data_IF_946270743603
#
_entry.id   IF_946270743603
#
_cell.length_a   1.000
_cell.length_b   1.000
_cell.length_c   1.000
_cell.angle_alpha   90.00
_cell.angle_beta   90.00
_cell.angle_gamma   90.00
#
_symmetry.space_group_name_H-M   'P 1'
#
loop_
_entity.id
_entity.type
_entity.pdbx_description
1 polymer ?
#
# COMPACT_ATOMS: atom_id res chain seq x y z
N UNK A 1 -0.26 -1.26 -8.77
CA UNK A 1 -1.72 -1.52 -7.96
C UNK A 1 -2.14 -2.29 -8.39
N UNK A 2 -2.14 -2.85 -10.07
CA UNK A 2 -2.80 -4.00 -10.74
C UNK A 2 -2.22 -5.46 -10.31
N UNK A 3 -0.79 -5.23 -10.02
CA UNK A 3 -0.29 -6.71 -9.31
C UNK A 3 -1.02 -7.34 -7.99
N UNK A 4 -1.13 -6.19 -6.71
CA UNK A 4 -1.69 -6.44 -5.89
C UNK A 4 -2.69 -6.41 -5.77
N UNK A 5 -3.87 -5.93 -6.96
CA UNK A 5 -5.18 -6.50 -7.20
C UNK A 5 -4.87 -8.33 -7.54
N UNK A 6 -4.54 -8.87 -8.32
CA UNK A 6 -4.61 -9.81 -9.12
C UNK A 6 -4.15 -10.64 -7.93
N UNK A 7 -3.11 -9.81 -6.76
CA UNK A 7 -2.93 -11.06 -5.80
C UNK A 7 -3.46 -10.71 -4.22
N UNK A 8 -4.58 -10.19 -4.65
CA UNK A 8 -5.85 -10.17 -3.33
C UNK A 8 -6.02 -11.05 -2.38
N UNK A 9 -5.87 -12.54 -3.27
CA UNK A 9 -6.59 -13.21 -2.28
C UNK A 9 -5.08 -14.41 -1.57
N UNK A 10 -4.20 -14.08 -1.58
CA UNK A 10 -3.21 -14.18 -1.14
C UNK A 10 -3.02 -13.62 0.51
N UNK A 11 -3.10 -12.07 0.45
CA UNK A 11 -3.20 -10.92 1.88
C UNK A 11 -4.80 -11.47 2.37
N UNK A 12 -5.78 -11.89 1.77
CA UNK A 12 -6.80 -12.46 2.45
C UNK A 12 -6.45 -13.69 3.30
N UNK A 13 -6.22 -14.47 2.75
CA UNK A 13 -5.97 -15.97 3.21
C UNK A 13 -5.03 -15.56 4.30
N UNK A 14 -4.18 -14.80 4.31
CA UNK A 14 -3.16 -14.25 5.11
C UNK A 14 -3.86 -13.74 6.56
N UNK A 15 -5.14 -13.26 6.48
CA UNK A 15 -5.86 -12.40 7.43
C UNK A 15 -5.53 -10.67 7.32
N UNK A 16 -5.02 -10.53 5.98
CA UNK A 16 -4.28 -9.09 5.95
C UNK A 16 -4.94 -8.46 4.89
N UNK A 17 -5.35 -7.10 5.60
CA UNK A 17 -5.95 -6.16 4.05
C UNK A 17 -4.96 -5.39 3.56
N UNK A 18 -5.39 -5.08 2.09
CA UNK A 18 -4.23 -4.10 1.36
C UNK A 18 -5.01 -2.54 1.72
N UNK A 19 -4.14 -1.78 1.50
CA UNK A 19 -4.48 -0.07 1.23
C UNK A 19 -3.34 0.24 0.68
N UNK A 20 -3.93 1.01 -0.02
CA UNK A 20 -3.19 1.87 -1.69
C UNK A 20 -3.56 3.12 -0.74
N UNK A 21 -2.23 3.69 -0.63
CA UNK A 21 -1.82 5.09 -0.30
C UNK A 21 -1.34 6.37 -1.26
N UNK A 22 -1.87 7.15 -1.70
CA UNK A 22 -1.14 8.66 -2.73
C UNK A 22 -1.09 10.12 -2.15
N UNK A 23 -0.57 10.70 -2.63
CA UNK A 23 -0.64 12.26 -2.23
C UNK A 23 -1.60 13.25 -3.02
N UNK A 24 -2.37 12.34 -4.30
CA UNK A 24 -3.34 12.67 -4.76
C UNK A 24 -4.87 12.57 -3.79
N UNK A 25 -5.46 13.94 -4.29
CA UNK A 25 -7.06 14.42 -4.09
C UNK A 25 -7.62 12.65 -3.85
N UNK A 26 -8.78 13.38 -3.04
CA UNK A 26 -10.40 12.31 -3.38
C UNK A 26 -10.84 12.00 -4.25
N UNK A 27 -11.16 13.03 -5.22
CA UNK A 27 -11.75 12.76 -6.52
C UNK A 27 -10.92 12.26 -7.36
N UNK A 28 -9.35 12.50 -7.71
CA UNK A 28 -9.07 11.68 -8.59
C UNK A 28 -8.52 10.31 -8.17
N UNK A 29 -8.34 9.81 -6.86
CA UNK A 29 -8.26 8.59 -6.67
C UNK A 29 -9.47 7.88 -6.26
N UNK A 30 -10.76 8.33 -6.35
CA UNK A 30 -11.93 7.53 -6.83
C UNK A 30 -12.29 7.57 -7.68
N UNK A 31 -11.57 8.28 -8.94
CA UNK A 31 -11.72 8.25 -10.38
C UNK A 31 -10.42 7.10 -10.70
N UNK A 32 -9.72 7.23 -10.78
CA UNK A 32 -8.45 5.79 -10.55
C UNK A 32 -9.07 4.90 -10.11
N UNK A 33 -9.54 4.43 -8.97
CA UNK A 33 -10.23 3.28 -8.04
C UNK A 33 -11.19 2.71 -8.98
N UNK A 34 -11.78 3.62 -9.02
CA UNK A 34 -13.60 2.56 -10.12
C UNK A 34 -13.44 2.52 -11.17
N UNK A 35 -12.89 3.74 -11.93
CA UNK A 35 -13.29 4.06 -13.40
C UNK A 35 -11.85 3.75 -14.33
N UNK A 36 -11.04 3.74 -13.80
CA UNK A 36 -9.52 3.03 -14.56
C UNK A 36 -9.30 2.02 -14.27
N UNK A 37 -8.64 1.51 -13.24
CA UNK A 37 -8.26 0.25 -12.58
C UNK A 37 -9.44 -0.48 -11.84
N UNK A 38 -10.58 -0.36 -11.47
CA UNK A 38 -11.48 -1.41 -10.85
C UNK A 38 -11.05 -1.84 -9.55
N UNK A 39 -10.08 -1.65 -8.45
CA UNK A 39 -9.65 -2.11 -7.61
C UNK A 39 -10.63 -2.40 -6.37
N UNK A 40 -10.56 -3.68 -6.04
CA UNK A 40 -11.25 -4.10 -4.56
C UNK A 40 -11.06 -3.81 -3.55
N UNK A 41 -9.77 -2.87 -2.96
CA UNK A 41 -9.25 -2.15 -2.14
C UNK A 41 -9.28 -1.17 -2.02
N UNK A 42 -9.61 -0.69 -1.32
CA UNK A 42 -9.58 0.87 -0.34
C UNK A 42 -8.13 1.82 -1.07
N UNK A 43 -8.27 3.42 -1.48
CA UNK A 43 -7.32 3.91 -1.39
C UNK A 43 -7.51 5.01 -0.41
N UNK A 44 -6.74 5.60 0.21
CA UNK A 44 -6.39 6.49 1.14
C UNK A 44 -5.85 7.99 0.34
N UNK A 45 -5.94 9.04 0.63
CA UNK A 45 -6.01 10.12 0.22
C UNK A 45 -4.47 10.57 1.33
N UNK A 46 -3.65 10.96 0.93
CA UNK A 46 -2.36 11.83 1.76
C UNK A 46 -2.00 13.00 1.09
N UNK A 47 -3.03 14.13 1.06
CA UNK A 47 -3.07 15.22 0.30
C UNK A 47 -2.12 16.32 1.21
N UNK A 48 -1.90 16.11 2.18
CA UNK A 48 -1.02 16.83 3.36
C UNK A 48 0.19 16.35 3.10
N UNK A 49 0.34 15.30 2.42
CA UNK A 49 1.83 14.72 2.66
C UNK A 49 2.40 14.13 4.20
N UNK A 50 1.85 13.89 4.85
CA UNK A 50 1.79 14.04 5.92
C UNK A 50 1.90 12.44 6.54
N UNK A 51 0.96 11.37 5.83
CA UNK A 51 1.80 10.18 6.28
C UNK A 51 3.12 9.62 5.07
N UNK A 52 3.39 9.99 3.97
CA UNK A 52 4.27 9.67 3.36
C UNK A 52 5.21 10.34 3.91
N UNK A 53 5.35 11.57 4.39
CA UNK A 53 6.41 12.40 5.53
C UNK A 53 6.90 11.34 6.65
N UNK A 54 5.53 11.09 7.35
CA UNK A 54 5.97 10.29 8.65
C UNK A 54 6.69 8.76 8.62
N UNK A 55 6.03 8.14 6.94
CA UNK A 55 6.89 6.73 6.88
C UNK A 55 8.43 6.83 6.60
N UNK A 56 8.37 8.26 5.98
CA UNK A 56 10.30 9.00 5.58
C UNK A 56 10.04 8.15 3.84
N UNK A 57 9.01 8.05 3.26
CA UNK A 57 8.82 8.31 1.50
C UNK A 57 8.40 9.52 0.86
N UNK A 58 8.27 10.54 1.51
CA UNK A 58 7.90 11.47 0.84
C UNK A 58 9.62 12.25 -0.11
N UNK A 59 9.13 11.74 -1.25
CA UNK A 59 9.97 13.32 -2.44
C UNK A 59 9.78 14.40 -2.15
N UNK A 60 10.66 15.16 -1.38
CA UNK A 60 10.37 16.91 -1.09
C UNK A 60 10.41 17.30 -2.47
N UNK A 61 11.66 17.38 -3.52
CA UNK A 61 11.64 17.74 -4.27
C UNK A 61 10.35 17.73 -5.54
N UNK A 62 9.76 16.73 -5.92
CA UNK A 62 8.60 16.02 -6.72
C UNK A 62 7.37 16.31 -6.07
N UNK A 63 7.70 16.37 -4.38
CA UNK A 63 5.76 16.34 -3.71
C UNK A 63 5.27 14.74 -3.70
N UNK A 64 5.91 14.06 -4.65
CA UNK A 64 5.09 12.35 -4.44
C UNK A 64 5.72 11.34 -3.38
N UNK A 65 4.58 10.77 -3.26
CA UNK A 65 5.64 9.60 -2.49
C UNK A 65 6.56 8.80 -3.39
N UNK A 66 7.79 8.20 -2.75
CA UNK A 66 8.87 7.24 -3.59
C UNK A 66 7.99 5.93 -3.26
N UNK A 67 7.82 4.92 -4.02
CA UNK A 67 7.45 3.25 -4.14
C UNK A 67 7.94 2.92 -3.04
N UNK A 68 6.93 2.46 -2.18
CA UNK A 68 6.74 1.61 -0.89
C UNK A 68 5.74 0.65 -0.59
N UNK A 69 6.10 -0.14 0.39
CA UNK A 69 5.12 -1.02 0.89
C UNK A 69 5.57 -2.03 2.20
N UNK A 70 4.70 -1.21 3.44
CA UNK A 70 4.66 -1.56 4.76
C UNK A 70 3.93 -2.63 5.24
N UNK A 71 4.32 -3.41 5.51
CA UNK A 71 3.62 -4.69 5.71
C UNK A 71 3.68 -4.56 7.82
N UNK A 72 2.20 -4.46 8.16
CA UNK A 72 2.00 -3.69 9.44
C UNK A 72 1.33 -4.42 10.20
N UNK A 73 1.46 -4.98 11.63
CA UNK A 73 0.91 -6.34 12.33
C UNK A 73 -0.62 -5.23 13.41
N UNK A 74 -1.28 -6.40 13.97
CA UNK A 74 -2.66 -5.74 14.33
C UNK A 74 -2.24 -5.14 15.51
N UNK A 75 -0.67 -4.79 16.25
CA UNK A 75 -0.44 -4.11 17.34
C UNK A 75 0.21 -2.66 16.65
N UNK A 76 0.27 -2.47 15.13
CA UNK A 76 0.66 -1.30 14.61
C UNK A 76 2.20 -1.18 14.17
N UNK A 77 2.58 -2.40 14.58
CA UNK A 77 4.45 -2.51 14.33
C UNK A 77 4.61 -2.76 12.57
N UNK A 78 5.63 -1.99 12.30
CA UNK A 78 5.97 -2.14 10.81
C UNK A 78 6.45 -3.68 10.87
N UNK A 79 6.48 -4.53 10.31
CA UNK A 79 7.51 -6.45 10.15
C UNK A 79 7.79 -6.22 9.06
N UNK A 80 7.57 -5.89 7.87
CA UNK A 80 8.57 -5.62 7.04
C UNK A 80 8.35 -4.60 5.73
N UNK A 81 9.06 -3.73 5.12
CA UNK A 81 9.56 -2.93 4.90
C UNK A 81 9.83 -2.93 2.51
N UNK A 82 9.54 -3.09 2.04
CA UNK A 82 9.75 -3.16 0.51
C UNK A 82 10.21 -1.33 -0.27
N UNK A 83 10.81 -1.28 -0.80
CA UNK A 83 11.13 -0.36 -1.11
C UNK A 83 11.42 0.40 -3.47
N UNK A 84 11.47 1.08 -3.84
CA UNK A 84 11.25 1.14 -5.02
C UNK A 84 11.09 0.01 -6.11
N UNK A 85 11.67 -0.68 -6.75
CA UNK A 85 11.28 -1.84 -7.70
C UNK A 85 10.51 -2.76 -7.39
N UNK A 86 11.27 -3.18 -5.83
CA UNK A 86 10.87 -4.49 -5.05
C UNK A 86 9.06 -4.09 -4.68
N UNK A 87 9.08 -3.07 -4.17
CA UNK A 87 7.51 -2.63 -3.66
C UNK A 87 6.74 -3.16 -5.07
N UNK A 88 6.55 -2.85 -6.34
CA UNK A 88 5.69 -3.39 -6.96
C UNK A 88 5.19 -4.58 -7.40
N UNK A 89 6.36 -5.79 -7.05
CA UNK A 89 5.86 -7.01 -7.13
C UNK A 89 5.20 -7.33 -5.62
N UNK A 90 4.14 -8.21 -5.01
CA UNK A 90 3.42 -8.05 -4.11
C UNK A 90 3.97 -9.44 -3.60
N UNK A 91 4.73 -10.27 -4.35
CA UNK A 91 4.77 -11.53 -3.24
C UNK A 91 5.92 -11.24 -1.59
N UNK A 92 7.09 -10.27 -1.45
CA UNK A 92 7.83 -10.08 -0.89
C UNK A 92 6.59 -9.69 0.76
N UNK A 93 5.57 -8.74 0.13
CA UNK A 93 4.30 -8.55 1.09
C UNK A 93 3.57 -9.48 1.34
N UNK A 94 3.32 -10.25 0.46
CA UNK A 94 2.43 -11.54 1.01
C UNK A 94 3.09 -12.07 1.56
N UNK A 95 4.60 -12.93 0.96
CA UNK A 95 5.20 -13.72 2.02
C UNK A 95 5.43 -12.92 3.82
N UNK A 96 5.48 -12.22 3.65
CA UNK A 96 5.69 -11.01 5.21
C UNK A 96 4.47 -11.27 5.58
N UNK A 97 3.46 -11.38 5.43
CA UNK A 97 1.69 -11.31 5.71
C UNK A 97 1.57 -12.72 6.35
N UNK A 98 2.06 -13.93 5.09
CA UNK A 98 1.78 -15.10 5.57
C UNK A 98 3.14 -15.41 6.96
N UNK A 99 3.77 -14.86 7.00
CA UNK A 99 4.73 -15.13 8.08
C UNK A 99 4.39 -14.60 9.80
N UNK A 100 3.32 -13.83 9.18
CA UNK A 100 2.33 -12.97 11.09
C UNK A 100 1.34 -14.29 10.69
N UNK A 101 1.51 -14.42 12.23
CA UNK A 101 0.53 -15.46 12.82
C UNK A 101 -0.71 -14.79 12.98
N UNK A 102 -1.50 -14.79 12.70
CA UNK A 102 -3.29 -14.04 13.17
C UNK A 102 -3.44 -15.10 14.93
N UNK A 103 -3.46 -14.07 15.76
CA UNK A 103 -3.56 -14.12 17.09
C UNK A 103 -4.99 -14.52 17.34
#
# INVERSE_FOLDING_TARGET
MTAYQAGLAKFKEAGAQVLGISTDNLPALNYWSKEVLKLDFPLASDWQRKTAAAYGVLNTASGFANRASFVIDAQGIIQHIEEGSTAINPDGTAAACSRLKPR
#
